data_IF_555434444503
#
_entry.id   IF_555434444503
#
_cell.length_a   1.000
_cell.length_b   1.000
_cell.length_c   1.000
_cell.angle_alpha   90.00
_cell.angle_beta   90.00
_cell.angle_gamma   90.00
#
_symmetry.space_group_name_H-M   'P 1'
#
loop_
_entity.id
_entity.type
_entity.pdbx_description
1 polymer ?
#
# COMPACT_ATOMS: atom_id res chain seq x y z
N UNK A 1 11.69 -6.15 -31.94
CA UNK A 1 12.20 -5.85 -30.90
C UNK A 1 10.96 -5.52 -30.27
N UNK A 2 11.20 -6.29 -28.46
CA UNK A 2 9.97 -6.26 -27.58
C UNK A 2 10.26 -5.22 -27.35
N UNK A 3 9.07 -4.43 -26.86
CA UNK A 3 8.93 -3.24 -25.81
C UNK A 3 8.27 -4.15 -24.87
N UNK A 4 8.95 -4.22 -23.57
CA UNK A 4 8.23 -5.06 -22.37
C UNK A 4 7.53 -3.82 -21.68
N UNK A 5 6.15 -4.01 -21.54
CA UNK A 5 5.10 -3.11 -20.93
C UNK A 5 5.20 -3.63 -19.56
N UNK A 6 6.21 -2.58 -18.80
CA UNK A 6 5.88 -2.83 -17.14
C UNK A 6 4.83 -1.96 -16.43
N UNK A 7 4.09 -3.40 -16.63
CA UNK A 7 3.13 -2.75 -15.76
C UNK A 7 2.86 -2.36 -14.80
N UNK A 8 2.15 -0.88 -13.92
CA UNK A 8 2.33 -0.49 -12.51
C UNK A 8 0.98 -0.59 -11.73
N UNK A 9 0.69 -0.41 -11.20
CA UNK A 9 -0.45 -0.54 -10.03
C UNK A 9 -0.61 0.34 -8.82
N UNK A 10 -1.64 1.59 -8.94
CA UNK A 10 -1.55 1.99 -8.08
C UNK A 10 -2.70 1.40 -7.17
N UNK A 11 -2.74 1.33 -5.96
CA UNK A 11 -3.17 0.93 -4.57
C UNK A 11 -4.04 1.96 -4.02
N UNK A 12 -5.41 2.14 -3.62
CA UNK A 12 -5.92 2.87 -2.29
C UNK A 12 -5.74 1.87 -1.72
N UNK A 13 -5.61 2.49 -0.12
CA UNK A 13 -5.31 1.77 0.62
C UNK A 13 -5.90 2.15 1.99
N UNK A 14 -6.54 1.40 2.93
CA UNK A 14 -7.47 2.11 3.95
C UNK A 14 -7.03 1.99 5.36
N UNK A 15 -6.22 0.68 5.38
CA UNK A 15 -5.50 0.42 6.46
C UNK A 15 -6.33 -1.02 7.00
N UNK A 16 -7.53 -0.99 6.75
CA UNK A 16 -8.25 -2.42 7.15
C UNK A 16 -7.69 -3.50 6.48
N UNK A 17 -8.18 -4.58 7.07
CA UNK A 17 -8.17 -6.29 6.50
C UNK A 17 -8.08 -6.70 4.96
N UNK A 18 -9.38 -5.94 4.45
CA UNK A 18 -9.51 -6.17 3.19
C UNK A 18 -8.33 -5.65 2.09
N UNK A 19 -8.22 -4.05 2.40
CA UNK A 19 -7.43 -3.40 1.42
C UNK A 19 -5.73 -3.67 1.76
N UNK A 20 -5.10 -4.64 3.38
CA UNK A 20 -4.49 -5.28 3.47
C UNK A 20 -4.07 -6.57 2.16
N UNK A 21 -5.33 -7.06 2.24
CA UNK A 21 -4.88 -8.42 1.32
C UNK A 21 -4.52 -8.27 0.06
N UNK A 22 -6.05 -6.72 -0.26
CA UNK A 22 -5.62 -6.60 -1.47
C UNK A 22 -4.01 -6.29 -1.86
N UNK A 23 -3.35 -5.30 -1.15
CA UNK A 23 -1.79 -4.94 -1.66
C UNK A 23 -1.33 -6.20 -2.00
N UNK A 24 -0.77 -6.82 -0.51
CA UNK A 24 -0.40 -8.48 -1.41
C UNK A 24 -0.21 -8.92 -2.23
N UNK A 25 -1.80 -9.03 -2.36
CA UNK A 25 -1.90 -9.68 -3.78
C UNK A 25 -1.45 -8.43 -5.51
N UNK A 26 -1.45 -7.24 -5.03
CA UNK A 26 -0.73 -6.63 -6.12
C UNK A 26 0.85 -6.43 -6.20
N UNK A 27 1.62 -6.63 -4.88
CA UNK A 27 2.39 -6.72 -4.43
C UNK A 27 3.11 -8.10 -5.14
N UNK A 28 2.43 -9.52 -5.20
CA UNK A 28 2.70 -10.26 -5.42
C UNK A 28 2.80 -10.64 -7.13
N UNK A 29 2.10 -9.92 -7.49
CA UNK A 29 1.89 -10.14 -9.34
C UNK A 29 2.83 -8.85 -10.17
N UNK A 30 2.78 -7.46 -9.51
CA UNK A 30 3.54 -6.42 -10.25
C UNK A 30 5.11 -6.55 -9.21
N UNK A 31 5.51 -6.47 -8.77
CA UNK A 31 6.70 -6.55 -7.77
C UNK A 31 6.40 -5.19 -7.42
N UNK A 32 7.09 -5.81 -6.08
CA UNK A 32 6.79 -4.01 -5.24
C UNK A 32 7.41 -2.69 -5.72
N UNK A 33 7.98 -3.42 -6.66
CA UNK A 33 9.25 -1.66 -7.37
C UNK A 33 7.93 -0.84 -8.35
N UNK A 34 6.48 -1.68 -8.94
CA UNK A 34 5.60 -1.54 -9.47
C UNK A 34 4.55 -1.07 -8.86
N UNK A 35 4.71 -1.05 -7.73
CA UNK A 35 3.17 -0.66 -6.85
C UNK A 35 3.20 0.62 -6.26
N UNK A 36 2.59 1.67 -6.26
CA UNK A 36 2.23 2.57 -5.72
C UNK A 36 1.29 2.58 -4.48
N UNK A 37 1.34 3.17 -3.81
CA UNK A 37 0.25 3.31 -2.66
C UNK A 37 -0.41 4.33 -2.59
N UNK A 38 -1.71 5.00 -1.95
CA UNK A 38 -2.32 6.32 -1.94
C UNK A 38 -3.63 5.82 -0.70
N UNK A 39 -3.44 6.23 0.33
CA UNK A 39 -4.32 6.30 1.65
C UNK A 39 -4.77 8.00 2.00
N UNK A 40 -6.22 7.98 2.55
CA UNK A 40 -6.94 9.36 2.61
C UNK A 40 -7.10 8.98 4.19
N UNK A 41 -6.26 10.23 5.20
CA UNK A 41 -6.70 10.32 6.81
C UNK A 41 -7.98 11.40 5.99
N UNK A 42 -9.18 10.71 6.01
CA UNK A 42 -10.40 11.10 6.75
C UNK A 42 -10.84 11.04 8.02
N UNK A 43 -11.36 12.05 8.27
CA UNK A 43 -11.85 11.73 9.80
C UNK A 43 -12.66 11.06 10.46
N UNK A 44 -11.87 9.71 10.35
CA UNK A 44 -12.89 7.96 11.17
C UNK A 44 -11.95 8.11 12.89
N UNK A 45 -13.54 7.85 13.51
CA UNK A 45 -13.17 8.06 15.03
C UNK A 45 -11.96 6.74 15.49
N UNK A 46 -11.61 6.34 14.69
CA UNK A 46 -9.85 5.27 15.24
C UNK A 46 -8.86 5.68 14.08
N UNK A 47 -8.90 7.17 13.70
CA UNK A 47 -7.77 7.68 13.29
C UNK A 47 -5.97 7.24 14.02
N UNK A 48 -6.53 7.12 15.24
CA UNK A 48 -5.21 6.85 16.40
C UNK A 48 -4.52 5.76 16.15
N UNK A 49 -5.48 4.76 15.71
CA UNK A 49 -4.70 3.28 15.90
C UNK A 49 -4.44 3.00 14.48
N UNK A 50 -4.93 3.41 13.77
CA UNK A 50 -4.82 3.22 12.12
C UNK A 50 -3.20 4.19 12.30
N UNK A 51 -3.06 5.23 12.46
CA UNK A 51 -1.54 6.04 12.42
C UNK A 51 -0.65 5.03 13.32
N UNK A 52 -0.71 4.40 14.29
CA UNK A 52 0.04 3.70 14.71
C UNK A 52 0.87 2.33 14.41
N UNK A 53 -0.26 1.27 14.17
CA UNK A 53 0.06 0.13 13.19
C UNK A 53 0.21 0.60 11.66
N UNK A 54 -0.26 1.53 11.31
CA UNK A 54 0.68 1.82 9.79
C UNK A 54 1.52 2.26 9.73
N UNK A 55 2.44 3.26 10.63
CA UNK A 55 3.38 4.30 10.68
C UNK A 55 4.40 2.82 11.46
N UNK A 56 3.81 1.57 12.29
CA UNK A 56 4.94 0.64 12.93
C UNK A 56 5.11 -0.44 11.47
N UNK A 57 4.29 -0.78 11.10
CA UNK A 57 4.40 -2.00 9.75
C UNK A 57 5.21 -1.17 8.62
N UNK A 58 4.75 0.14 8.78
CA UNK A 58 5.86 0.68 7.16
C UNK A 58 7.30 1.06 7.76
N UNK A 59 7.49 1.08 8.99
CA UNK A 59 8.46 1.51 9.37
C UNK A 59 9.44 0.21 9.09
N UNK A 60 8.62 -0.75 9.32
CA UNK A 60 9.37 -2.16 9.76
C UNK A 60 9.70 -2.22 8.21
N UNK A 61 8.66 -2.33 7.40
CA UNK A 61 8.93 -2.76 5.62
C UNK A 61 9.81 -1.92 4.86
N UNK A 62 10.08 -0.68 5.43
CA UNK A 62 11.02 0.03 4.98
C UNK A 62 9.99 0.91 3.86
N UNK A 63 8.60 0.97 4.07
CA UNK A 63 7.54 1.42 2.84
C UNK A 63 7.54 3.26 3.56
N UNK A 64 7.99 3.78 4.47
CA UNK A 64 7.31 5.22 5.15
C UNK A 64 7.72 6.36 3.86
N UNK A 65 7.80 5.66 2.69
CA UNK A 65 7.03 6.88 1.65
C UNK A 65 6.69 6.18 0.04
N UNK A 66 5.60 5.53 0.51
CA UNK A 66 5.01 5.04 -0.70
C UNK A 66 3.44 5.60 0.41
#
# INVERSE_FOLDING_TARGET
MFIQQNKKALVIFSGGQDSTTCLFQVIAEFGKENVEVVTFQYGQRHAIELEKGFNEYLAEKGLANV
#
